data_IF_992840180573
#
_entry.id   IF_992840180573
#
_cell.length_a   1.000
_cell.length_b   1.000
_cell.length_c   1.000
_cell.angle_alpha   90.00
_cell.angle_beta   90.00
_cell.angle_gamma   90.00
#
_symmetry.space_group_name_H-M   'P 1'
#
loop_
_entity.id
_entity.type
_entity.pdbx_description
1 polymer ?
#
# COMPACT_ATOMS: atom_id res chain seq x y z
N UNK A 1 -27.21 -11.68 -7.70
CA UNK A 1 -27.10 -10.46 -7.23
C UNK A 1 -26.28 -9.97 -6.51
N UNK A 2 -25.61 -8.77 -6.76
CA UNK A 2 -24.78 -8.11 -6.31
C UNK A 2 -25.44 -6.81 -5.01
N UNK A 3 -25.28 -7.38 -3.74
CA UNK A 3 -25.92 -6.66 -2.76
C UNK A 3 -24.87 -4.86 -3.19
N UNK A 4 -25.77 -4.37 -2.59
CA UNK A 4 -26.04 -2.64 -2.63
C UNK A 4 -24.85 -2.15 -1.65
N UNK A 5 -23.78 -1.55 -1.78
CA UNK A 5 -23.19 -1.44 -1.21
C UNK A 5 -23.68 -0.40 0.23
N UNK A 6 -23.78 -0.66 1.41
CA UNK A 6 -23.99 0.26 2.43
C UNK A 6 -23.60 0.92 3.13
N UNK A 7 -23.59 2.60 3.55
CA UNK A 7 -22.90 3.82 4.14
C UNK A 7 -22.77 3.67 5.36
N UNK A 8 -21.61 3.42 6.31
CA UNK A 8 -20.89 3.24 7.05
C UNK A 8 -21.47 4.53 8.32
N UNK A 9 -22.61 4.70 9.04
CA UNK A 9 -22.35 6.41 10.11
C UNK A 9 -21.04 6.16 10.45
N UNK A 10 -20.86 7.96 10.44
CA UNK A 10 -20.00 8.74 11.23
C UNK A 10 -18.81 8.17 10.45
N UNK A 11 -18.57 7.63 9.31
CA UNK A 11 -17.18 7.24 8.47
C UNK A 11 -17.17 8.60 7.55
N UNK A 12 -16.30 9.86 8.17
CA UNK A 12 -16.30 11.14 7.34
C UNK A 12 -15.41 10.70 5.48
N UNK A 13 -16.02 10.88 4.66
CA UNK A 13 -15.63 10.73 3.41
C UNK A 13 -14.34 11.30 3.09
N UNK A 14 -13.47 12.56 3.90
CA UNK A 14 -12.83 12.98 3.69
C UNK A 14 -11.25 11.90 4.71
N UNK A 15 -11.58 10.74 4.77
CA UNK A 15 -10.53 9.70 5.92
C UNK A 15 -9.36 9.62 4.62
N UNK A 16 -9.47 10.32 3.55
CA UNK A 16 -8.02 10.36 2.71
C UNK A 16 -7.75 12.07 2.69
N UNK A 17 -6.44 12.00 4.00
CA UNK A 17 -5.96 13.41 4.52
C UNK A 17 -5.49 14.27 3.28
N UNK A 18 -5.57 15.37 2.96
CA UNK A 18 -4.79 16.01 2.20
C UNK A 18 -3.85 15.57 1.75
N UNK A 19 -3.36 15.14 0.07
CA UNK A 19 -2.23 14.45 -0.07
C UNK A 19 -2.34 13.16 0.09
N UNK A 20 -2.97 12.24 0.37
CA UNK A 20 -3.58 10.75 0.93
C UNK A 20 -3.62 10.59 -1.37
N UNK A 21 -2.79 9.56 -1.43
CA UNK A 21 -3.65 8.71 -2.41
C UNK A 21 -4.41 7.88 -2.58
N UNK A 22 -5.58 8.39 -2.28
CA UNK A 22 -7.00 7.96 -2.80
C UNK A 22 -6.68 6.40 -3.15
N UNK A 23 -7.54 5.60 -2.93
CA UNK A 23 -7.49 4.30 -3.72
C UNK A 23 -7.87 4.31 -5.20
N UNK A 24 -9.16 5.85 -4.92
CA UNK A 24 -9.91 5.79 -6.55
C UNK A 24 -8.73 6.22 -7.26
N UNK A 25 -7.89 6.89 -7.11
CA UNK A 25 -6.44 7.05 -8.34
C UNK A 25 -5.91 6.02 -9.02
N UNK A 26 -6.00 4.79 -7.99
CA UNK A 26 -4.98 3.79 -8.55
C UNK A 26 -6.59 2.92 -9.70
N UNK A 27 -7.66 2.74 -8.51
CA UNK A 27 -9.08 2.24 -9.81
C UNK A 27 -9.17 3.24 -11.09
N UNK A 28 -9.18 4.49 -11.40
CA UNK A 28 -9.25 5.25 -12.30
C UNK A 28 -7.83 5.51 -13.69
N UNK A 29 -6.85 5.20 -12.74
CA UNK A 29 -5.51 4.85 -13.70
C UNK A 29 -5.97 3.37 -14.41
N UNK A 30 -6.13 2.04 -13.56
CA UNK A 30 -6.74 0.58 -14.04
C UNK A 30 -7.77 1.18 -15.10
N UNK A 31 -9.03 1.63 -14.75
CA UNK A 31 -9.90 1.72 -15.64
C UNK A 31 -9.48 2.13 -17.19
N UNK A 32 -8.47 3.01 -17.19
CA UNK A 32 -8.63 4.26 -18.21
C UNK A 32 -6.73 4.13 -18.89
N UNK A 33 -6.39 2.93 -18.46
CA UNK A 33 -5.36 2.46 -19.08
C UNK A 33 -4.32 3.14 -18.89
N UNK A 34 -4.34 3.41 -17.45
CA UNK A 34 -3.17 4.72 -17.50
C UNK A 34 -1.73 4.16 -16.42
N UNK A 35 -0.34 4.30 -16.86
CA UNK A 35 0.47 3.63 -15.64
C UNK A 35 -0.22 4.55 -13.74
N UNK A 36 -0.23 2.98 -13.07
CA UNK A 36 -0.92 3.15 -11.75
C UNK A 36 0.55 3.51 -10.83
N UNK A 37 0.18 4.70 -10.00
CA UNK A 37 1.06 4.90 -9.39
C UNK A 37 2.21 4.41 -8.23
N UNK A 38 1.14 2.86 -7.58
CA UNK A 38 1.59 1.97 -7.07
C UNK A 38 1.25 0.70 -7.57
N UNK A 39 2.08 -0.26 -7.89
CA UNK A 39 1.57 -1.13 -8.12
C UNK A 39 2.00 -2.25 -6.87
N UNK A 40 0.63 -3.93 -6.72
CA UNK A 40 0.95 -4.55 -5.87
C UNK A 40 2.68 -5.30 -6.08
N UNK A 41 3.53 -4.87 -6.95
CA UNK A 41 5.51 -5.30 -6.61
C UNK A 41 5.60 -4.20 -6.10
N UNK A 42 5.45 -2.98 -6.14
CA UNK A 42 5.93 -2.07 -5.11
C UNK A 42 5.26 -1.86 -3.43
N UNK A 43 3.76 -2.96 -3.61
CA UNK A 43 3.73 -2.85 -2.35
C UNK A 43 4.20 -4.67 -1.50
N UNK A 44 4.47 -5.79 -2.04
CA UNK A 44 5.33 -6.32 -1.50
C UNK A 44 6.87 -6.08 -1.31
N UNK A 45 7.50 -4.73 -2.11
CA UNK A 45 8.81 -4.26 -1.66
C UNK A 45 8.90 -3.44 -0.57
N UNK A 46 7.26 -2.82 -0.43
CA UNK A 46 7.88 -2.15 0.89
C UNK A 46 7.70 -3.31 1.75
N UNK A 47 6.79 -4.27 2.02
CA UNK A 47 6.91 -5.20 3.31
C UNK A 47 8.48 -5.47 3.38
N UNK A 48 9.47 -5.97 2.47
CA UNK A 48 10.43 -6.74 2.50
C UNK A 48 11.40 -5.62 2.97
N UNK A 49 11.13 -4.01 2.64
CA UNK A 49 11.80 -3.36 3.87
C UNK A 49 11.35 -3.03 5.09
N UNK A 50 10.09 -2.69 5.26
CA UNK A 50 9.68 -2.97 6.87
C UNK A 50 10.34 -4.42 7.51
N UNK A 51 10.16 -5.42 7.27
CA UNK A 51 10.88 -6.53 7.83
C UNK A 51 12.43 -6.68 7.75
N UNK A 52 13.00 -6.25 6.91
CA UNK A 52 14.86 -6.02 6.89
C UNK A 52 15.32 -4.67 7.98
N UNK A 53 14.40 -4.04 8.37
CA UNK A 53 14.09 -2.73 9.24
C UNK A 53 14.06 -3.24 10.25
N UNK A 54 13.06 -4.15 11.17
CA UNK A 54 12.78 -5.01 12.28
C UNK A 54 14.22 -5.88 12.02
N UNK A 55 14.38 -6.51 11.27
CA UNK A 55 15.87 -7.52 11.80
C UNK A 55 17.20 -6.81 11.79
N UNK A 56 17.43 -5.70 11.18
CA UNK A 56 18.11 -4.65 11.23
C UNK A 56 18.03 -4.03 13.20
N UNK A 57 17.13 -3.92 13.69
CA UNK A 57 17.00 -3.54 14.52
C UNK A 57 17.37 -4.48 16.09
N UNK A 58 16.58 -5.56 15.67
CA UNK A 58 16.76 -6.63 16.51
C UNK A 58 18.50 -7.24 16.20
N UNK A 59 18.93 -6.89 15.09
CA UNK A 59 20.59 -7.94 15.30
C UNK A 59 21.56 -6.98 15.43
N UNK A 60 21.24 -5.46 15.64
CA UNK A 60 21.58 -3.92 15.71
C UNK A 60 23.09 -4.35 14.68
N UNK A 61 22.28 -4.26 13.30
CA UNK A 61 23.64 -4.10 11.88
C UNK A 61 22.92 -3.83 10.87
N UNK A 62 23.42 -3.17 9.52
CA UNK A 62 22.69 -3.40 8.51
C UNK A 62 22.44 -4.70 8.17
N UNK A 63 21.18 -5.03 7.35
CA UNK A 63 20.41 -5.83 6.47
C UNK A 63 20.39 -5.69 5.39
N UNK A 64 21.05 -5.80 4.39
CA UNK A 64 20.26 -6.12 3.13
C UNK A 64 19.08 -7.11 2.52
N UNK A 65 18.69 -6.25 1.49
CA UNK A 65 17.03 -6.30 1.01
C UNK A 65 17.09 -8.48 0.65
N UNK A 66 17.98 -8.37 -0.03
CA UNK A 66 18.23 -10.10 -0.57
C UNK A 66 18.57 -10.75 0.62
N UNK A 67 18.77 -10.76 1.54
CA UNK A 67 18.82 -11.63 3.21
C UNK A 67 17.08 -11.61 4.00
N UNK A 68 16.41 -11.25 2.70
CA UNK A 68 14.88 -11.22 3.18
C UNK A 68 13.75 -11.67 2.24
N UNK A 69 14.61 -11.92 0.88
CA UNK A 69 13.67 -11.81 -0.27
C UNK A 69 13.88 -13.40 -0.86
N UNK A 70 14.93 -14.14 0.15
CA UNK A 70 15.67 -15.50 -0.11
C UNK A 70 14.25 -16.74 1.12
#
# INVERSE_FOLDING_TARGET
QTKAWETIPDIDRAFNRPGANSPSKFFEALASDQPVPVSMHDGRRCVVLLEAAERAEAEKRQVEIAEVEA
#
